data_IF_449012861366
#
_entry.id   IF_449012861366
#
_cell.length_a   1.000
_cell.length_b   1.000
_cell.length_c   1.000
_cell.angle_alpha   90.00
_cell.angle_beta   90.00
_cell.angle_gamma   90.00
#
_symmetry.space_group_name_H-M   'P 1'
#
loop_
_entity.id
_entity.type
_entity.pdbx_description
1 polymer ?
#
# COMPACT_ATOMS: atom_id res chain seq x y z
N UNK A 1 9.65 12.70 -40.17
CA UNK A 1 10.23 12.62 -38.72
C UNK A 1 9.25 13.89 -37.99
N UNK A 2 8.69 12.81 -37.23
CA UNK A 2 8.06 14.09 -36.56
C UNK A 2 9.01 14.64 -35.20
N UNK A 3 8.76 15.94 -34.98
CA UNK A 3 9.64 16.71 -33.70
C UNK A 3 8.33 17.31 -32.65
N UNK A 4 8.69 17.05 -31.32
CA UNK A 4 8.13 17.86 -30.14
C UNK A 4 8.91 18.75 -29.89
N UNK A 5 8.64 19.87 -29.09
CA UNK A 5 9.71 20.58 -28.20
C UNK A 5 9.11 19.98 -26.79
N UNK A 6 8.14 19.22 -26.73
CA UNK A 6 7.90 18.62 -25.52
C UNK A 6 8.01 17.18 -25.09
N UNK A 7 8.56 16.64 -24.50
CA UNK A 7 9.10 15.28 -23.77
C UNK A 7 7.65 13.91 -23.93
N UNK A 8 7.71 14.07 -25.50
CA UNK A 8 6.63 12.89 -26.11
C UNK A 8 6.74 11.69 -26.96
N UNK A 9 6.10 10.82 -26.60
CA UNK A 9 6.68 9.57 -27.55
C UNK A 9 6.13 9.43 -28.82
N UNK A 10 6.98 9.08 -29.54
CA UNK A 10 6.25 9.48 -31.45
C UNK A 10 5.79 8.68 -31.68
N UNK A 11 5.81 7.36 -30.85
CA UNK A 11 4.52 6.08 -31.31
C UNK A 11 3.23 6.31 -30.84
N UNK A 12 3.24 6.40 -29.81
CA UNK A 12 2.02 6.62 -28.43
C UNK A 12 1.23 7.70 -28.31
N UNK A 13 2.26 8.72 -28.86
CA UNK A 13 1.24 10.19 -28.16
C UNK A 13 1.25 10.23 -26.83
N UNK A 14 1.81 9.94 -25.95
CA UNK A 14 2.09 10.60 -24.68
C UNK A 14 2.80 11.58 -24.71
N UNK A 15 2.39 12.53 -23.68
CA UNK A 15 3.30 13.21 -23.25
C UNK A 15 3.71 13.35 -21.86
N UNK A 16 4.55 13.59 -21.41
CA UNK A 16 5.41 13.59 -20.35
C UNK A 16 5.72 15.22 -19.55
N UNK A 17 5.18 15.73 -18.69
CA UNK A 17 5.70 16.94 -18.02
C UNK A 17 6.85 16.95 -18.25
N UNK A 18 7.67 18.06 -17.80
CA UNK A 18 9.36 18.98 -17.65
C UNK A 18 9.60 17.98 -16.26
N UNK A 19 10.75 16.92 -16.58
CA UNK A 19 11.41 16.47 -15.80
C UNK A 19 12.57 17.29 -14.37
N UNK A 20 11.56 17.25 -13.31
CA UNK A 20 12.38 18.22 -12.22
C UNK A 20 12.48 17.64 -10.81
N UNK A 21 13.25 17.58 -10.06
CA UNK A 21 13.68 17.30 -8.94
C UNK A 21 12.14 16.78 -8.33
N UNK A 22 11.06 17.43 -7.88
CA UNK A 22 9.82 16.85 -7.73
C UNK A 22 9.33 16.03 -8.37
N UNK A 23 9.43 16.08 -9.44
CA UNK A 23 8.81 14.42 -10.11
C UNK A 23 9.04 13.58 -9.37
N UNK A 24 10.37 13.22 -8.51
CA UNK A 24 10.68 12.17 -7.59
C UNK A 24 10.78 12.05 -6.68
N UNK A 25 9.72 12.94 -6.38
CA UNK A 25 9.45 12.78 -4.73
C UNK A 25 7.88 12.49 -4.21
N UNK A 26 7.88 11.33 -3.74
CA UNK A 26 7.12 10.68 -3.42
C UNK A 26 6.16 11.75 -2.48
N UNK A 27 6.76 12.70 -1.68
CA UNK A 27 6.38 13.37 -0.68
C UNK A 27 4.96 14.81 -1.46
N UNK A 28 5.58 14.70 -3.22
CA UNK A 28 4.71 15.69 -3.48
C UNK A 28 3.45 15.31 -4.59
N UNK A 29 2.15 16.07 -4.72
CA UNK A 29 1.47 15.71 -5.71
C UNK A 29 1.76 15.14 -7.46
N UNK A 30 3.04 16.03 -7.83
CA UNK A 30 3.86 15.66 -8.98
C UNK A 30 4.42 14.61 -8.96
N UNK A 31 5.16 13.65 -8.01
CA UNK A 31 5.86 12.69 -7.96
C UNK A 31 4.96 11.24 -7.02
N UNK A 32 4.33 11.63 -6.16
CA UNK A 32 3.34 11.20 -5.81
C UNK A 32 2.61 9.61 -6.54
N UNK A 33 2.57 8.20 -6.52
CA UNK A 33 1.25 7.46 -7.37
C UNK A 33 0.09 8.13 -6.48
N UNK A 34 -1.01 8.35 -7.55
CA UNK A 34 -2.03 9.30 -6.98
C UNK A 34 -2.92 8.31 -5.98
N UNK A 35 -2.69 7.05 -6.31
CA UNK A 35 -3.90 5.76 -5.86
C UNK A 35 -2.89 5.65 -3.83
N UNK A 36 -2.21 6.27 -3.42
CA UNK A 36 -1.69 5.58 -2.55
C UNK A 36 -0.98 7.33 -1.95
N UNK A 37 -1.02 7.87 -2.61
CA UNK A 37 -0.67 9.65 -2.04
C UNK A 37 1.02 9.41 -1.88
N UNK A 38 1.49 8.36 -2.67
CA UNK A 38 3.09 8.30 -2.30
C UNK A 38 3.35 7.79 -0.77
N UNK A 39 2.38 7.01 0.02
CA UNK A 39 2.52 5.81 1.06
C UNK A 39 3.24 4.83 0.30
N UNK A 40 2.73 4.14 -0.68
CA UNK A 40 3.16 2.95 -0.85
C UNK A 40 2.50 1.51 -0.74
N UNK A 41 1.97 1.44 0.79
CA UNK A 41 0.52 0.97 1.17
C UNK A 41 -0.70 1.69 0.53
N UNK A 42 -2.09 0.69 0.64
CA UNK A 42 -3.12 1.06 1.31
C UNK A 42 -3.47 0.24 2.55
N UNK A 43 -4.32 0.42 3.24
CA UNK A 43 -4.94 -0.50 4.47
C UNK A 43 -6.09 -1.17 4.24
N UNK A 44 -6.31 -2.04 4.16
CA UNK A 44 -7.21 -2.50 3.49
C UNK A 44 -7.42 -3.91 4.45
N UNK A 45 -8.61 -4.20 4.52
CA UNK A 45 -8.90 -5.08 5.56
C UNK A 45 -8.81 -6.79 5.08
N UNK A 46 -8.23 -7.31 6.32
CA UNK A 46 -7.24 -8.66 6.43
C UNK A 46 -8.68 -9.61 6.22
N UNK A 47 -8.74 -10.53 5.32
CA UNK A 47 -10.26 -11.44 5.36
C UNK A 47 -10.30 -12.66 6.63
N UNK A 48 -8.32 -12.36 6.88
CA UNK A 48 -8.00 -13.51 8.16
C UNK A 48 -8.19 -12.93 9.77
N UNK A 49 -8.54 -11.55 9.33
CA UNK A 49 -8.54 -10.71 10.80
C UNK A 49 -10.22 -10.99 11.29
N UNK A 50 -10.69 -10.72 10.29
CA UNK A 50 -12.31 -10.58 9.95
C UNK A 50 -13.00 -12.04 10.35
N UNK A 51 -12.43 -13.47 10.63
CA UNK A 51 -13.06 -14.44 10.42
C UNK A 51 -11.76 -15.66 11.13
N UNK A 52 -13.31 -16.37 11.81
CA UNK A 52 -12.28 -17.48 12.84
C UNK A 52 -12.66 -18.73 11.59
N UNK A 53 -11.66 -19.29 10.72
CA UNK A 53 -12.06 -19.93 10.42
C UNK A 53 -12.26 -21.47 10.67
N UNK A 54 -12.17 -21.90 11.53
CA UNK A 54 -12.47 -23.54 12.36
C UNK A 54 -14.18 -23.21 12.72
N UNK A 55 -14.56 -22.36 13.09
CA UNK A 55 -16.28 -21.91 13.60
C UNK A 55 -16.73 -21.96 11.74
N UNK A 56 -18.07 -22.67 12.68
CA UNK A 56 -18.69 -21.73 11.65
C UNK A 56 -19.45 -20.60 11.84
N UNK A 57 -20.38 -20.13 10.79
CA UNK A 57 -21.10 -18.74 10.87
C UNK A 57 -22.31 -18.78 11.84
N UNK A 58 -22.74 -20.08 12.17
CA UNK A 58 -23.70 -19.97 13.42
C UNK A 58 -23.21 -19.39 14.78
N UNK A 59 -21.76 -19.84 14.69
CA UNK A 59 -21.04 -20.10 15.87
C UNK A 59 -20.20 -18.94 15.94
N UNK A 60 -20.27 -17.41 15.13
CA UNK A 60 -19.85 -16.62 15.29
C UNK A 60 -18.03 -16.68 14.63
N UNK A 61 -18.13 -17.52 13.36
CA UNK A 61 -16.57 -17.28 12.74
C UNK A 61 -16.53 -15.51 12.22
N UNK A 62 -17.92 -15.10 12.02
CA UNK A 62 -17.18 -13.41 12.02
C UNK A 62 -16.76 -12.97 13.34
N UNK A 63 -16.41 -12.56 13.41
CA UNK A 63 -15.04 -11.67 14.72
C UNK A 63 -15.08 -10.20 14.97
N UNK A 64 -15.49 -9.71 13.73
CA UNK A 64 -15.87 -8.21 13.10
C UNK A 64 -16.62 -7.62 13.83
N UNK A 65 -16.42 -6.75 15.21
CA UNK A 65 -17.50 -5.74 15.32
C UNK A 65 -18.83 -6.48 15.22
N UNK A 66 -19.80 -5.89 14.66
CA UNK A 66 -21.31 -5.82 15.02
C UNK A 66 -21.65 -7.34 14.69
N UNK A 67 -20.50 -7.99 13.77
CA UNK A 67 -20.72 -8.82 12.70
C UNK A 67 -21.13 -10.35 14.58
N UNK A 68 -19.60 -10.06 15.10
CA UNK A 68 -19.20 -10.94 16.49
C UNK A 68 -20.86 -11.06 17.20
N UNK A 69 -22.01 -10.74 16.43
CA UNK A 69 -22.98 -11.29 17.21
C UNK A 69 -23.88 -12.59 16.93
N UNK A 70 -23.93 -13.17 18.27
CA UNK A 70 -24.58 -14.86 17.76
C UNK A 70 -25.63 -14.62 17.13
N UNK A 71 -25.91 -15.87 16.23
CA UNK A 71 -27.48 -16.03 15.97
C UNK A 71 -28.11 -15.91 17.09
N UNK A 72 -28.38 -15.71 18.71
CA UNK A 72 -29.00 -15.41 19.36
C UNK A 72 -29.51 -14.40 20.11
N UNK A 73 -28.60 -13.48 19.08
CA UNK A 73 -29.17 -11.53 19.49
C UNK A 73 -30.00 -11.28 18.43
N UNK A 74 -29.87 -11.66 16.91
CA UNK A 74 -31.40 -11.07 15.99
C UNK A 74 -30.72 -10.10 15.47
N UNK A 75 -29.54 -9.85 15.58
CA UNK A 75 -29.17 -8.40 14.54
C UNK A 75 -29.17 -8.33 13.56
N UNK A 76 -29.32 -7.25 13.06
CA UNK A 76 -29.53 -6.56 11.72
C UNK A 76 -28.92 -7.13 10.65
N UNK A 77 -27.53 -7.59 11.14
CA UNK A 77 -26.64 -8.03 10.36
C UNK A 77 -26.91 -9.50 10.49
N UNK A 78 -27.43 -10.13 11.28
CA UNK A 78 -27.22 -11.68 11.11
C UNK A 78 -28.51 -12.24 10.05
N UNK A 79 -29.70 -11.23 10.24
CA UNK A 79 -30.67 -11.46 9.67
C UNK A 79 -30.46 -11.74 8.12
N UNK A 80 -29.81 -10.58 7.65
CA UNK A 80 -29.13 -10.24 6.40
C UNK A 80 -28.72 -11.26 5.67
N UNK A 81 -27.60 -11.40 6.39
CA UNK A 81 -26.58 -12.87 6.41
C UNK A 81 -27.25 -14.28 6.21
N UNK A 82 -28.57 -14.49 7.18
CA UNK A 82 -28.98 -15.52 6.77
C UNK A 82 -30.19 -15.59 5.65
N UNK A 83 -30.66 -14.68 5.14
CA UNK A 83 -31.74 -14.56 4.21
C UNK A 83 -30.83 -14.86 3.09
N UNK A 84 -29.39 -14.27 3.16
CA UNK A 84 -27.99 -14.74 2.20
C UNK A 84 -27.86 -15.71 2.15
N UNK A 85 -27.57 -16.40 3.03
CA UNK A 85 -27.05 -17.68 3.10
C UNK A 85 -28.42 -18.73 2.80
N UNK A 86 -29.77 -18.61 2.87
CA UNK A 86 -30.45 -19.59 2.50
C UNK A 86 -30.83 -18.94 0.93
N UNK A 87 -31.12 -17.92 -0.13
CA UNK A 87 -31.25 -17.82 -1.05
C UNK A 87 -29.98 -18.12 -1.97
N UNK A 88 -28.74 -18.10 -1.67
CA UNK A 88 -27.44 -18.47 -2.16
C UNK A 88 -26.86 -19.99 -1.96
N UNK A 89 -27.62 -20.60 -0.94
CA UNK A 89 -27.08 -22.26 -0.26
C UNK A 89 -26.02 -21.96 0.53
N UNK A 90 -25.58 -20.84 0.98
CA UNK A 90 -24.30 -21.08 2.10
C UNK A 90 -24.79 -21.96 2.90
N UNK A 91 -24.10 -22.92 3.58
CA UNK A 91 -24.05 -23.85 4.38
C UNK A 91 -23.56 -22.95 5.53
N UNK A 92 -24.47 -22.59 7.10
CA UNK A 92 -24.04 -22.10 8.23
C UNK A 92 -23.64 -22.63 9.21
N UNK A 93 -23.80 -23.74 9.12
CA UNK A 93 -23.32 -24.79 10.53
C UNK A 93 -21.54 -25.73 10.22
N UNK A 94 -20.88 -25.20 8.91
CA UNK A 94 -19.87 -26.23 8.64
C UNK A 94 -18.84 -25.02 9.02
N UNK A 95 -17.83 -25.69 9.71
CA UNK A 95 -16.48 -24.55 9.70
C UNK A 95 -16.56 -23.69 8.18
N UNK A 96 -15.97 -22.68 8.42
CA UNK A 96 -16.12 -21.49 7.52
C UNK A 96 -14.91 -21.64 6.22
N UNK A 97 -13.68 -22.63 6.59
CA UNK A 97 -12.94 -22.82 5.63
C UNK A 97 -13.46 -24.20 4.79
N UNK A 98 -14.47 -24.73 5.03
CA UNK A 98 -14.88 -26.24 4.44
C UNK A 98 -15.96 -25.48 3.45
N UNK A 99 -15.98 -24.13 3.38
CA UNK A 99 -16.70 -23.46 2.41
C UNK A 99 -16.60 -23.33 1.28
N UNK A 100 -17.21 -23.70 -0.22
CA UNK A 100 -16.27 -23.74 -1.14
C UNK A 100 -15.89 -21.98 -1.24
N UNK A 101 -14.78 -22.06 -1.81
CA UNK A 101 -14.37 -19.93 -1.99
C UNK A 101 -15.06 -19.33 -2.99
N UNK A 102 -16.20 -19.77 -3.84
CA UNK A 102 -17.53 -18.88 -4.27
C UNK A 102 -18.52 -18.57 -3.06
N UNK A 103 -18.66 -19.40 -2.21
CA UNK A 103 -19.84 -19.41 -0.95
C UNK A 103 -18.72 -17.98 0.14
N UNK A 104 -17.50 -18.31 0.61
CA UNK A 104 -16.69 -17.77 1.10
C UNK A 104 -16.66 -16.13 0.35
N UNK A 105 -16.45 -16.08 -0.49
CA UNK A 105 -16.34 -14.71 -1.31
C UNK A 105 -17.85 -14.12 -1.32
N UNK A 106 -19.11 -14.67 -1.47
CA UNK A 106 -20.18 -14.30 -1.06
C UNK A 106 -20.49 -13.37 0.16
N UNK A 107 -19.74 -14.12 1.85
CA UNK A 107 -19.94 -13.46 2.57
C UNK A 107 -18.96 -12.42 2.94
N UNK A 108 -17.63 -12.38 2.31
CA UNK A 108 -17.22 -11.58 2.37
C UNK A 108 -16.73 -10.51 1.85
N UNK A 109 -17.28 -10.10 0.58
CA UNK A 109 -17.34 -9.47 -0.35
C UNK A 109 -18.67 -9.10 -1.20
N UNK A 110 -19.73 -9.94 -0.38
CA UNK A 110 -20.98 -9.96 -0.98
C UNK A 110 -21.70 -10.34 -2.52
N UNK A 111 -23.15 -9.75 -2.52
CA UNK A 111 -23.48 -10.46 -3.69
C UNK A 111 -23.26 -9.73 -5.33
N UNK A 112 -22.27 -8.61 -5.17
CA UNK A 112 -22.49 -8.19 -6.61
C UNK A 112 -23.78 -7.25 -7.21
N UNK A 113 -24.24 -7.13 -6.39
CA UNK A 113 -25.55 -6.50 -7.09
C UNK A 113 -26.93 -7.37 -6.80
N UNK A 114 -26.52 -8.86 -6.73
CA UNK A 114 -27.60 -10.02 -6.93
C UNK A 114 -28.68 -9.80 -5.07
N UNK A 115 -29.46 -9.26 -5.74
CA UNK A 115 -30.82 -8.79 -5.08
C UNK A 115 -31.93 -10.27 -4.12
N UNK A 116 -31.54 -10.44 -2.87
CA UNK A 116 -32.52 -11.49 -2.29
C UNK A 116 -33.57 -10.87 -1.22
N UNK A 117 -34.24 -11.21 -0.93
CA UNK A 117 -35.20 -10.86 -0.12
C UNK A 117 -34.97 -11.19 1.47
N UNK A 118 -35.41 -10.16 2.14
CA UNK A 118 -34.93 -10.27 3.45
C UNK A 118 -36.33 -10.35 4.03
N UNK A 119 -36.53 -11.74 5.45
CA UNK A 119 -38.06 -11.45 6.36
C UNK A 119 -37.37 -10.78 7.57
N UNK A 120 -37.55 -9.29 7.97
CA UNK A 120 -36.58 -9.08 9.02
C UNK A 120 -37.54 -8.57 10.38
N UNK A 121 -37.01 -9.21 11.44
CA UNK A 121 -37.86 -9.21 12.73
C UNK A 121 -37.17 -8.13 13.95
N UNK A 122 -38.04 -7.12 14.04
CA UNK A 122 -37.16 -6.27 15.18
C UNK A 122 -37.50 -7.22 16.35
N UNK A 123 -36.83 -6.50 17.73
CA UNK A 123 -37.11 -7.04 18.97
C UNK A 123 -38.18 -6.47 19.74
N UNK A 124 -39.21 -5.71 19.02
CA UNK A 124 -40.41 -5.86 19.21
C UNK A 124 -41.89 -6.40 18.73
N UNK A 125 -41.32 -7.32 17.88
CA UNK A 125 -42.13 -7.99 16.66
C UNK A 125 -42.17 -7.57 15.67
N UNK A 126 -41.88 -6.46 15.68
CA UNK A 126 -42.65 -5.69 14.45
C UNK A 126 -42.39 -6.59 12.81
N UNK A 127 -42.24 -6.42 11.77
CA UNK A 127 -41.49 -7.19 10.82
C UNK A 127 -41.35 -6.42 9.57
N UNK A 128 -40.89 -6.40 8.81
CA UNK A 128 -40.22 -6.01 7.63
C UNK A 128 -39.84 -7.09 6.32
N UNK A 129 -40.65 -6.51 5.76
CA UNK A 129 -40.07 -7.75 3.94
C UNK A 129 -39.53 -6.69 2.76
N UNK A 130 -38.36 -6.41 2.47
CA UNK A 130 -37.28 -6.11 1.86
C UNK A 130 -36.48 -6.72 0.76
N UNK A 131 -36.45 -6.26 -0.26
CA UNK A 131 -35.84 -6.82 -1.07
C UNK A 131 -34.13 -5.95 -1.19
N UNK A 132 -32.98 -6.90 -0.79
CA UNK A 132 -31.86 -6.08 -0.89
C UNK A 132 -30.47 -6.52 -1.61
N UNK A 133 -29.33 -6.47 -1.53
CA UNK A 133 -28.28 -7.03 -2.15
C UNK A 133 -27.13 -7.18 -1.07
N UNK A 134 -26.39 -8.18 -0.53
CA UNK A 134 -25.24 -8.16 0.30
C UNK A 134 -24.17 -7.58 0.20
N UNK A 135 -23.90 -6.50 1.14
CA UNK A 135 -22.27 -5.86 0.14
C UNK A 135 -21.18 -6.59 0.78
N UNK A 136 -21.39 -7.47 1.88
CA UNK A 136 -20.23 -8.14 2.42
C UNK A 136 -19.38 -7.38 3.70
N UNK A 137 -19.09 -8.75 4.20
CA UNK A 137 -18.20 -8.22 5.87
C UNK A 137 -17.07 -7.39 5.49
N UNK A 138 -16.00 -7.48 4.21
CA UNK A 138 -15.12 -6.81 4.02
C UNK A 138 -15.92 -5.43 3.71
N UNK A 139 -16.55 -5.43 2.36
CA UNK A 139 -17.21 -3.92 2.14
C UNK A 139 -18.10 -3.16 3.16
N UNK A 140 -18.54 -4.00 3.52
CA UNK A 140 -19.04 -3.02 4.76
C UNK A 140 -18.35 -2.14 5.47
N UNK A 141 -17.44 -3.19 6.09
CA UNK A 141 -16.48 -2.62 7.37
C UNK A 141 -15.43 -1.16 6.23
N UNK A 142 -15.14 -1.68 5.20
CA UNK A 142 -14.22 -0.32 3.99
C UNK A 142 -14.90 0.97 3.31
N UNK A 143 -16.55 0.44 3.49
CA UNK A 143 -17.51 1.61 3.49
C UNK A 143 -17.19 2.54 4.52
N UNK A 144 -17.43 1.68 5.57
CA UNK A 144 -17.93 2.23 6.99
C UNK A 144 -16.56 3.04 7.69
N UNK A 145 -15.42 2.02 7.64
CA UNK A 145 -13.53 3.25 7.54
C UNK A 145 -14.03 4.52 6.98
N UNK A 146 -14.57 4.30 5.12
CA UNK A 146 -13.71 5.61 4.91
C UNK A 146 -14.85 6.72 4.90
N UNK A 147 -16.40 6.45 5.48
CA UNK A 147 -17.64 7.27 5.69
C UNK A 147 -17.74 7.62 6.93
N UNK A 148 -17.00 7.12 7.98
CA UNK A 148 -17.44 7.33 9.60
C UNK A 148 -16.44 8.53 9.97
N UNK A 149 -17.37 9.76 10.46
CA UNK A 149 -16.63 10.48 11.06
C UNK A 149 -16.25 10.31 12.59
N UNK A 150 -16.44 8.93 13.06
CA UNK A 150 -16.09 9.03 14.77
C UNK A 150 -14.83 8.36 14.55
N UNK A 151 -13.50 8.59 14.87
CA UNK A 151 -12.11 8.19 15.45
C UNK A 151 -12.67 6.67 16.03
N UNK A 152 -12.66 6.56 17.10
CA UNK A 152 -13.23 5.58 17.37
C UNK A 152 -13.88 4.11 16.82
N UNK A 153 -14.75 4.22 15.89
CA UNK A 153 -15.24 3.70 14.69
C UNK A 153 -13.46 3.18 14.40
N UNK A 154 -13.48 4.31 13.59
CA UNK A 154 -12.07 3.80 12.68
C UNK A 154 -11.28 3.58 12.88
N UNK A 155 -10.40 3.81 14.73
CA UNK A 155 -9.69 2.77 15.07
C UNK A 155 -9.99 1.52 15.60
N UNK A 156 -11.51 1.33 15.70
CA UNK A 156 -12.08 -0.33 15.85
C UNK A 156 -11.51 -0.90 14.33
N UNK A 157 -12.23 -0.79 13.46
CA UNK A 157 -12.08 -1.31 12.26
C UNK A 157 -10.46 -1.30 12.05
N UNK A 158 -9.73 -0.32 11.98
CA UNK A 158 -8.01 -0.38 11.50
C UNK A 158 -7.81 -1.83 11.72
N UNK A 159 -8.52 -1.91 13.93
CA UNK A 159 -8.06 -3.57 14.43
C UNK A 159 -8.23 -4.70 13.40
N UNK A 160 -8.70 -4.77 12.20
CA UNK A 160 -8.98 -5.82 11.25
C UNK A 160 -7.94 -5.53 9.76
N UNK A 161 -7.50 -4.51 9.85
CA UNK A 161 -6.90 -4.13 8.79
C UNK A 161 -5.36 -3.96 8.58
N UNK A 162 -4.88 -4.68 7.43
CA UNK A 162 -3.36 -4.93 7.39
C UNK A 162 -2.90 -3.87 5.96
N UNK A 163 -1.45 -3.48 6.65
CA UNK A 163 -0.79 -2.45 5.21
C UNK A 163 -0.83 -3.61 4.43
N UNK A 164 -1.38 -3.27 2.63
CA UNK A 164 -0.98 -4.46 1.69
C UNK A 164 -0.52 -3.07 0.74
N UNK A 165 0.68 -3.70 -0.48
CA UNK A 165 1.28 -2.78 -1.67
C UNK A 165 0.15 -2.13 -2.11
N UNK A 166 0.10 -1.13 -2.54
CA UNK A 166 -0.56 -0.32 -3.58
C UNK A 166 -0.66 -0.77 -4.43
N UNK A 167 -1.59 -1.52 -5.24
CA UNK A 167 -1.59 -2.12 -6.30
C UNK A 167 -1.09 -1.63 -7.71
N UNK A 168 -1.32 0.11 -7.62
CA UNK A 168 -1.03 0.95 -8.75
C UNK A 168 0.36 0.95 -9.03
N UNK A 169 1.04 1.32 -7.85
CA UNK A 169 2.50 1.71 -7.94
C UNK A 169 3.40 -0.09 -7.05
N UNK A 170 2.54 -0.57 -6.67
CA UNK A 170 3.16 -1.98 -5.93
C UNK A 170 4.49 -1.80 -5.12
N UNK A 171 4.07 -0.55 -4.17
CA UNK A 171 4.89 -0.41 -3.73
C UNK A 171 5.88 0.87 -3.79
N UNK A 172 5.77 0.93 -5.06
CA UNK A 172 6.92 1.86 -5.38
C UNK A 172 6.57 3.62 -5.04
N UNK A 173 5.78 3.94 -4.51
CA UNK A 173 5.42 5.39 -4.38
C UNK A 173 5.27 6.29 -5.19
N UNK A 174 6.10 6.03 -5.91
CA UNK A 174 5.67 7.20 -7.65
C UNK A 174 5.18 6.94 -9.01
N UNK A 175 4.74 7.90 -9.21
CA UNK A 175 4.14 7.59 -10.17
C UNK A 175 4.74 6.79 -11.77
N UNK A 176 4.49 6.07 -13.01
CA UNK A 176 5.55 5.93 -13.78
C UNK A 176 5.78 6.66 -14.73
N UNK A 177 5.96 7.47 -15.03
CA UNK A 177 6.79 8.73 -15.85
C UNK A 177 8.17 8.70 -14.52
N UNK A 178 7.78 8.84 -13.10
CA UNK A 178 9.19 9.28 -12.57
C UNK A 178 9.92 7.86 -12.92
N UNK A 179 9.08 6.57 -12.56
CA UNK A 179 10.10 5.71 -12.76
C UNK A 179 10.59 4.92 -13.93
N UNK A 180 10.23 5.66 -14.98
CA UNK A 180 10.51 5.51 -16.82
C UNK A 180 11.86 6.23 -16.75
N UNK A 181 12.27 7.14 -15.96
CA UNK A 181 13.39 8.08 -16.09
C UNK A 181 14.72 7.42 -15.05
N UNK A 182 15.88 7.19 -16.33
CA UNK A 182 16.66 5.85 -15.76
C UNK A 182 17.99 6.78 -15.85
N UNK A 183 18.86 6.65 -15.21
CA UNK A 183 20.39 7.12 -14.94
C UNK A 183 21.41 5.35 -15.35
N UNK A 184 22.23 5.58 -16.28
CA UNK A 184 22.56 3.85 -16.66
C UNK A 184 21.79 3.17 -16.53
N UNK A 185 20.48 3.29 -17.37
CA UNK A 185 19.71 2.02 -17.45
C UNK A 185 19.33 1.50 -16.10
N UNK A 186 19.17 2.38 -14.86
CA UNK A 186 18.60 2.35 -13.43
C UNK A 186 18.12 3.24 -13.06
N UNK A 187 16.65 2.84 -12.43
CA UNK A 187 15.38 4.27 -12.01
C UNK A 187 15.83 4.12 -10.67
N UNK A 188 15.26 5.40 -10.30
CA UNK A 188 15.10 5.79 -8.65
C UNK A 188 15.01 4.56 -7.66
N UNK A 189 13.88 3.45 -8.45
CA UNK A 189 13.44 2.59 -7.19
C UNK A 189 14.45 1.45 -6.94
N UNK A 190 14.97 1.30 -7.89
CA UNK A 190 15.70 0.73 -8.46
C UNK A 190 16.99 0.21 -7.46
N UNK A 191 17.48 1.64 -7.90
CA UNK A 191 18.96 1.91 -7.19
C UNK A 191 18.83 2.20 -5.36
N UNK A 192 17.66 2.60 -5.44
CA UNK A 192 17.34 2.88 -3.66
C UNK A 192 16.81 1.76 -3.24
N UNK A 193 16.51 0.62 -3.44
CA UNK A 193 16.39 -0.87 -3.28
C UNK A 193 17.40 -1.79 -2.91
N UNK A 194 18.59 -1.27 -3.58
CA UNK A 194 20.24 -1.61 -3.48
C UNK A 194 20.61 -1.76 -1.87
N UNK A 195 21.03 -2.62 -1.28
CA UNK A 195 22.57 -2.21 0.03
C UNK A 195 23.37 -1.03 -1.08
N UNK A 196 23.63 -0.28 0.37
CA UNK A 196 23.94 0.70 0.17
C UNK A 196 25.67 0.83 -0.15
N UNK A 197 26.40 -0.16 0.33
CA UNK A 197 27.59 -0.39 -0.46
C UNK A 197 27.64 -0.89 -1.67
N UNK A 198 26.33 -1.73 -2.53
CA UNK A 198 26.54 -1.72 -3.98
C UNK A 198 26.01 -0.35 -4.89
N UNK A 199 25.62 0.64 -3.98
CA UNK A 199 24.90 2.07 -4.25
C UNK A 199 25.74 2.84 -4.71
N UNK A 200 27.17 2.25 -3.53
CA UNK A 200 28.27 3.42 -3.88
C UNK A 200 28.79 3.13 -4.81
N UNK A 201 29.02 1.31 -4.74
CA UNK A 201 29.68 1.02 -6.19
C UNK A 201 29.41 2.01 -7.24
N UNK A 202 28.10 1.79 -7.54
CA UNK A 202 27.51 2.17 -8.97
C UNK A 202 27.88 4.30 -8.69
N UNK A 203 27.74 4.61 -7.97
CA UNK A 203 27.75 5.93 -7.74
C UNK A 203 29.82 5.89 -7.51
N UNK A 204 30.23 5.69 -7.78
CA UNK A 204 31.89 5.12 -8.22
C UNK A 204 32.25 4.81 -9.18
N UNK A 205 31.13 4.28 -9.87
CA UNK A 205 31.48 3.77 -11.52
C UNK A 205 30.85 4.86 -12.20
N UNK A 206 29.94 5.85 -11.87
CA UNK A 206 28.84 7.11 -12.06
C UNK A 206 30.47 8.84 -12.84
N UNK A 207 31.10 8.34 -11.77
CA UNK A 207 32.24 9.02 -11.19
C UNK A 207 33.38 8.70 -11.90
N UNK A 208 33.60 7.78 -12.38
CA UNK A 208 35.39 6.89 -12.44
C UNK A 208 35.24 7.14 -14.33
N UNK A 209 36.68 6.77 -14.83
CA UNK A 209 37.00 6.64 -15.99
C UNK A 209 35.71 5.71 -16.99
N UNK A 210 34.79 4.62 -16.22
CA UNK A 210 34.60 3.88 -17.09
C UNK A 210 32.63 4.26 -16.83
N UNK A 211 32.40 6.01 -16.82
CA UNK A 211 31.14 6.44 -16.64
C UNK A 211 30.21 6.24 -17.62
N UNK A 212 29.41 5.76 -17.89
CA UNK A 212 28.39 5.91 -18.90
C UNK A 212 27.81 7.17 -19.65
N UNK A 213 27.65 8.97 -18.41
CA UNK A 213 28.08 9.89 -18.48
C UNK A 213 28.49 10.73 -19.39
N UNK A 214 28.06 11.01 -20.38
CA UNK A 214 28.56 11.88 -21.60
C UNK A 214 29.48 13.18 -20.92
N UNK A 215 30.44 14.07 -21.49
CA UNK A 215 30.93 15.20 -20.93
C UNK A 215 30.24 16.53 -19.92
N UNK A 216 29.57 16.50 -20.69
CA UNK A 216 27.96 17.80 -20.30
C UNK A 216 27.36 17.32 -19.01
N UNK A 217 26.86 16.20 -19.13
CA UNK A 217 26.44 15.39 -17.78
C UNK A 217 26.96 15.14 -16.62
N UNK A 218 28.11 15.02 -17.12
CA UNK A 218 29.37 14.90 -15.62
C UNK A 218 29.83 16.03 -15.64
N UNK A 219 29.76 17.41 -16.05
CA UNK A 219 30.09 18.58 -15.09
C UNK A 219 29.08 18.91 -14.71
N UNK A 220 27.78 18.74 -15.38
CA UNK A 220 26.42 19.02 -14.20
C UNK A 220 26.49 18.56 -13.06
N UNK A 221 26.79 17.07 -12.85
CA UNK A 221 26.06 16.02 -12.02
C UNK A 221 27.29 16.34 -11.19
N UNK A 222 28.79 16.27 -11.35
CA UNK A 222 29.95 16.57 -10.29
C UNK A 222 29.60 16.56 -9.01
N UNK A 223 29.11 18.05 -8.50
CA UNK A 223 28.82 17.99 -7.46
C UNK A 223 27.81 17.22 -6.49
N UNK A 224 26.76 16.44 -7.22
CA UNK A 224 25.64 16.07 -6.88
C UNK A 224 26.47 14.54 -6.57
N UNK A 225 26.81 14.08 -7.47
CA UNK A 225 27.58 12.72 -7.45
C UNK A 225 28.56 12.27 -6.01
N UNK A 226 29.37 14.03 -5.87
CA UNK A 226 30.30 13.63 -4.66
C UNK A 226 29.87 13.70 -3.46
N UNK A 227 28.31 14.50 -3.03
CA UNK A 227 27.57 14.74 -2.77
C UNK A 227 27.20 13.56 -1.47
N UNK A 228 26.38 12.71 -2.74
CA UNK A 228 25.83 11.21 -2.58
C UNK A 228 26.85 10.13 -2.27
N UNK A 229 27.93 10.20 -3.12
CA UNK A 229 29.23 9.00 -2.91
C UNK A 229 30.02 9.69 -0.83
N UNK A 230 29.71 10.69 -0.75
CA UNK A 230 30.18 11.64 0.35
C UNK A 230 29.36 11.14 1.52
N UNK A 231 28.34 10.80 1.41
CA UNK A 231 26.97 10.36 2.01
C UNK A 231 26.89 9.00 2.32
N UNK A 232 26.90 7.94 1.25
CA UNK A 232 27.21 6.98 1.14
C UNK A 232 28.56 6.34 2.05
N UNK A 233 29.37 6.93 1.49
CA UNK A 233 30.86 6.22 2.48
C UNK A 233 30.76 6.39 3.68
N UNK A 234 30.17 7.52 4.25
CA UNK A 234 29.96 8.37 5.65
C UNK A 234 28.75 6.68 6.59
N UNK A 235 27.57 5.87 5.67
CA UNK A 235 26.61 5.02 6.08
C UNK A 235 27.94 3.60 5.86
N UNK A 236 28.62 3.80 5.20
CA UNK A 236 29.35 2.45 5.09
C UNK A 236 30.54 2.49 6.38
N UNK A 237 31.05 3.53 6.62
CA UNK A 237 32.19 3.78 7.76
C UNK A 237 31.54 3.22 8.81
N UNK A 238 29.92 3.59 8.90
CA UNK A 238 29.47 3.21 10.59
C UNK A 238 29.09 1.88 10.57
N UNK A 239 29.40 0.87 9.28
CA UNK A 239 28.26 -0.59 9.32
C UNK A 239 26.89 -0.46 9.16
N UNK A 240 26.34 0.62 8.33
CA UNK A 240 25.19 0.28 7.66
C UNK A 240 24.99 0.12 6.43
N UNK A 241 26.19 -0.56 5.98
CA UNK A 241 26.27 -1.11 4.08
C UNK A 241 25.20 -1.67 3.64
N UNK A 242 24.38 -2.99 4.58
CA UNK A 242 23.83 -3.81 4.15
C UNK A 242 22.52 -2.89 4.02
N UNK A 243 21.98 -2.09 4.26
CA UNK A 243 20.43 -1.21 4.14
C UNK A 243 20.55 -1.27 3.43
N UNK A 244 19.43 -0.57 2.59
CA UNK A 244 18.33 0.11 1.59
C UNK A 244 18.46 1.28 1.73
N UNK A 245 18.02 1.94 0.57
CA UNK A 245 17.38 3.65 0.78
C UNK A 245 16.44 3.80 1.07
N UNK A 246 15.55 2.55 0.78
CA UNK A 246 14.31 2.83 1.17
C UNK A 246 13.56 2.06 1.92
N UNK A 247 14.25 1.36 2.75
CA UNK A 247 13.80 0.78 3.96
C UNK A 247 13.21 2.03 5.33
N UNK A 248 11.94 1.73 5.52
CA UNK A 248 11.21 2.35 6.36
C UNK A 248 12.07 2.61 7.38
N UNK A 249 11.87 4.37 8.14
CA UNK A 249 12.70 4.15 9.13
C UNK A 249 11.87 4.07 10.27
N UNK A 250 10.66 3.82 10.35
CA UNK A 250 10.06 3.17 11.60
C UNK A 250 10.53 1.04 12.33
N UNK A 251 11.00 1.03 11.11
CA UNK A 251 11.68 -0.46 11.27
C UNK A 251 13.01 -0.49 11.38
N UNK A 252 13.87 0.34 11.54
CA UNK A 252 14.91 0.29 11.64
C UNK A 252 15.29 0.09 13.59
N UNK A 253 16.09 -0.65 13.92
CA UNK A 253 16.71 -0.93 15.22
C UNK A 253 17.02 0.53 15.90
N UNK A 254 17.07 0.94 17.21
CA UNK A 254 17.78 1.55 18.02
C UNK A 254 19.08 2.03 17.93
N UNK A 255 20.23 1.37 17.48
CA UNK A 255 20.98 0.90 17.08
C UNK A 255 21.55 1.65 16.13
N UNK A 256 20.84 1.27 14.65
CA UNK A 256 20.96 1.24 13.81
C UNK A 256 20.41 3.04 13.03
N UNK A 257 19.35 3.47 13.89
CA UNK A 257 19.20 4.86 13.99
C UNK A 257 19.69 5.43 14.47
N UNK A 258 20.59 5.59 15.77
CA UNK A 258 22.10 6.26 16.15
C UNK A 258 22.93 6.31 15.27
N UNK A 259 23.38 5.14 14.64
CA UNK A 259 24.71 5.15 13.59
C UNK A 259 24.04 6.35 12.31
N UNK A 260 22.94 6.16 11.61
CA UNK A 260 22.17 7.48 10.89
C UNK A 260 22.41 8.39 11.09
N UNK A 261 22.15 8.70 12.75
CA UNK A 261 22.61 10.28 12.96
C UNK A 261 23.88 10.95 13.12
N UNK A 262 24.59 9.51 13.88
CA UNK A 262 26.21 10.03 13.60
C UNK A 262 26.57 10.22 12.17
N UNK A 263 26.21 9.14 11.44
CA UNK A 263 26.94 9.88 10.10
C UNK A 263 25.88 10.87 9.18
N UNK A 264 25.04 11.25 9.61
CA UNK A 264 24.12 12.64 9.62
C UNK A 264 25.20 13.83 9.84
N UNK A 265 25.71 13.81 11.17
CA UNK A 265 26.27 14.96 11.94
C UNK A 265 27.75 14.88 11.15
N UNK A 266 28.65 13.82 11.40
CA UNK A 266 29.76 14.37 10.41
C UNK A 266 29.64 14.29 9.15
N UNK A 267 28.53 14.21 8.40
CA UNK A 267 28.76 14.80 7.13
C UNK A 267 27.90 16.30 7.40
N UNK A 268 27.22 16.65 7.74
CA UNK A 268 26.91 18.29 7.82
C UNK A 268 28.13 19.21 8.53
N UNK A 269 28.96 18.77 9.46
CA UNK A 269 30.01 19.70 10.21
C UNK A 269 31.01 19.88 8.87
N UNK A 270 30.98 19.26 7.43
CA UNK A 270 32.19 19.03 6.49
C UNK A 270 31.80 20.01 5.48
N UNK A 271 30.44 20.70 5.25
CA UNK A 271 30.11 21.63 4.42
C UNK A 271 29.80 23.25 4.75
N UNK A 272 30.23 23.51 6.00
CA UNK A 272 30.30 24.66 6.27
C UNK A 272 31.42 25.60 6.04
N UNK A 273 31.46 26.01 4.75
CA UNK A 273 31.69 27.73 4.41
C UNK A 273 31.04 26.78 3.00
#
# INVERSE_FOLDING_TARGET
>A
MHFSEHLACPEHGISIPEIEPRTFSFNTPHGACPDCQGLGNKLEIDPERVVDAEKSLAEGALIAMEWNNLREDMGAYWQILEAMAHHYHVELNVPFKSLPLEKRDLVLYGTKGGRFTVHYRNREGRQAVFDTAFEGIIGNLERRYRETNSEYIREKISEYMTDRPCPTCQGKRLRPEAIAVTVDDINIIEVTAWPINRTLEWIEKLAGPQTPLNKRQQIIAERIIKEIRSRLGFLVNVGLDYLTLNRSAGSLSGGEAQRIRLATQVGSRLVGV
#
